data_IF_147696827273
#
_entry.id   IF_147696827273
#
_cell.length_a   1.000
_cell.length_b   1.000
_cell.length_c   1.000
_cell.angle_alpha   90.00
_cell.angle_beta   90.00
_cell.angle_gamma   90.00
#
_symmetry.space_group_name_H-M   'P 1'
#
loop_
_entity.id
_entity.type
_entity.pdbx_description
1 polymer ?
#
# COMPACT_ATOMS: atom_id res chain seq x y z
N UNK A 1 -39.47 -4.73 34.94
CA UNK A 1 -40.10 -3.73 33.64
C UNK A 1 -38.11 -3.78 33.23
N UNK A 2 -37.72 -4.43 32.82
CA UNK A 2 -36.06 -4.63 31.99
C UNK A 2 -36.47 -3.88 30.51
N UNK A 3 -35.10 -2.69 30.14
CA UNK A 3 -35.37 -2.72 28.78
C UNK A 3 -34.41 -1.19 29.44
N UNK A 4 -33.27 -0.80 29.29
CA UNK A 4 -31.83 -1.81 28.29
C UNK A 4 -31.83 -0.19 27.54
N UNK A 5 -30.52 0.44 27.74
CA UNK A 5 -29.77 1.04 26.69
C UNK A 5 -28.95 0.64 25.65
N UNK A 6 -29.70 0.59 24.26
CA UNK A 6 -29.16 0.74 23.41
C UNK A 6 -27.98 1.07 23.07
N UNK A 7 -26.65 1.29 23.03
CA UNK A 7 -25.72 1.44 22.97
C UNK A 7 -25.33 0.93 21.52
N UNK A 8 -25.87 1.18 20.17
CA UNK A 8 -25.38 0.62 19.56
C UNK A 8 -23.99 1.21 18.51
N UNK A 9 -23.35 0.29 18.16
CA UNK A 9 -22.24 0.67 17.32
C UNK A 9 -21.10 0.80 18.47
N UNK A 10 -20.74 0.24 18.51
CA UNK A 10 -19.09 -0.29 19.30
C UNK A 10 -18.26 -0.79 17.87
N UNK A 11 -17.77 -0.17 17.08
CA UNK A 11 -17.28 -0.48 15.87
C UNK A 11 -15.80 -1.41 16.53
N UNK A 12 -15.66 -2.36 16.44
CA UNK A 12 -14.46 -2.95 17.10
C UNK A 12 -13.25 -2.75 16.53
N UNK A 13 -12.55 -2.65 17.49
CA UNK A 13 -11.13 -2.21 17.28
C UNK A 13 -10.37 -3.55 16.68
N UNK A 14 -9.94 -3.66 15.48
CA UNK A 14 -9.62 -5.35 14.82
C UNK A 14 -8.87 -5.51 16.00
N UNK A 15 -9.28 -6.49 17.07
CA UNK A 15 -8.09 -6.87 18.09
C UNK A 15 -7.83 -8.09 17.28
N UNK A 16 -6.54 -7.70 17.24
CA UNK A 16 -5.40 -8.54 16.73
C UNK A 16 -5.33 -10.00 17.68
N UNK A 17 -5.66 -10.59 16.73
CA UNK A 17 -6.08 -12.20 17.58
C UNK A 17 -4.26 -12.94 17.28
N UNK A 18 -3.76 -12.67 18.28
CA UNK A 18 -2.33 -13.41 18.20
C UNK A 18 -2.07 -14.87 18.53
N UNK A 19 -2.84 -15.40 18.82
CA UNK A 19 -3.04 -16.98 18.64
C UNK A 19 -2.63 -18.11 17.74
N UNK A 20 -2.96 -17.93 16.37
CA UNK A 20 -2.33 -18.85 15.39
C UNK A 20 -2.21 -17.79 14.22
N UNK A 21 -1.18 -16.37 14.03
CA UNK A 21 -0.88 -16.22 12.76
C UNK A 21 -0.07 -16.69 12.41
N UNK A 22 0.06 -17.19 11.26
CA UNK A 22 1.11 -17.24 9.92
C UNK A 22 1.89 -16.08 10.32
N UNK A 23 3.45 -15.72 10.85
CA UNK A 23 4.25 -14.78 10.60
C UNK A 23 4.61 -14.90 9.26
N UNK A 24 5.09 -13.57 8.29
CA UNK A 24 5.24 -13.17 6.99
C UNK A 24 6.83 -12.58 7.68
N UNK A 25 8.07 -13.54 6.97
CA UNK A 25 9.30 -13.08 6.76
C UNK A 25 9.16 -12.24 5.97
N UNK A 26 9.74 -10.84 5.62
CA UNK A 26 9.73 -9.93 5.06
C UNK A 26 9.26 -8.27 5.37
N UNK A 27 9.55 -7.42 4.69
CA UNK A 27 9.57 -5.99 5.25
C UNK A 27 8.25 -5.09 4.32
N UNK A 28 6.94 -4.79 5.17
CA UNK A 28 5.75 -3.89 4.24
C UNK A 28 6.30 -2.50 4.22
N UNK A 29 6.44 -2.18 3.44
CA UNK A 29 6.43 -0.56 2.82
C UNK A 29 4.80 -0.29 2.86
N UNK A 30 4.53 0.99 3.07
CA UNK A 30 3.17 1.59 3.34
C UNK A 30 3.50 3.21 2.53
N UNK A 31 3.62 3.46 1.31
CA UNK A 31 3.41 4.57 0.58
C UNK A 31 2.25 5.60 0.78
N UNK A 32 2.89 6.72 1.12
CA UNK A 32 1.56 8.06 1.92
C UNK A 32 1.39 8.77 0.83
N UNK A 33 0.71 9.40 -0.22
CA UNK A 33 1.15 10.63 -0.83
C UNK A 33 0.83 11.83 0.16
N UNK A 34 1.58 13.05 -0.07
CA UNK A 34 1.36 13.79 0.30
C UNK A 34 0.30 15.15 -0.42
N UNK A 35 -0.56 15.88 0.39
CA UNK A 35 -1.03 17.09 0.14
C UNK A 35 -2.63 16.00 -0.51
N UNK A 36 -2.91 15.43 0.26
CA UNK A 36 -4.24 14.80 0.30
C UNK A 36 -5.40 15.65 0.75
N UNK A 37 -6.92 14.94 0.46
CA UNK A 37 -8.13 15.68 1.39
C UNK A 37 -8.11 15.02 2.70
N UNK A 38 -8.69 15.98 3.53
CA UNK A 38 -8.94 15.20 5.13
C UNK A 38 -9.37 13.87 5.26
N UNK A 39 -10.75 13.65 4.31
CA UNK A 39 -10.85 12.38 4.01
C UNK A 39 -9.87 11.45 3.33
N UNK A 40 -9.23 11.41 3.11
CA UNK A 40 -7.89 10.35 2.42
C UNK A 40 -6.59 10.45 3.37
N UNK A 41 -6.56 11.90 4.07
CA UNK A 41 -5.68 11.74 5.23
C UNK A 41 -5.94 10.99 6.26
N UNK A 42 -7.65 10.80 6.47
CA UNK A 42 -7.96 10.00 7.58
C UNK A 42 -7.95 8.34 6.75
N UNK A 43 -7.92 8.35 5.69
CA UNK A 43 -7.73 6.41 5.54
C UNK A 43 -6.09 6.65 5.28
N UNK A 44 -5.47 7.19 5.13
CA UNK A 44 -3.79 6.92 5.14
C UNK A 44 -3.18 7.15 6.58
N UNK A 45 -4.37 8.13 7.68
CA UNK A 45 -3.59 7.72 8.83
C UNK A 45 -4.05 5.98 9.48
N UNK A 46 -5.35 5.31 9.05
CA UNK A 46 -5.90 3.89 9.65
C UNK A 46 -4.82 3.00 8.73
N UNK A 47 -4.49 3.51 7.83
CA UNK A 47 -3.35 2.30 7.31
C UNK A 47 -2.48 2.50 8.00
N UNK A 48 -1.52 3.56 8.24
CA UNK A 48 -0.33 3.66 8.84
C UNK A 48 -0.62 2.68 10.31
N UNK A 49 -1.90 3.16 10.88
CA UNK A 49 -1.84 3.24 12.74
C UNK A 49 -1.93 1.29 12.48
N UNK A 50 -2.43 0.78 11.59
CA UNK A 50 -2.88 -0.74 11.25
C UNK A 50 -1.40 -1.22 10.91
N UNK A 51 -0.67 -0.64 10.17
CA UNK A 51 1.19 -0.97 9.80
C UNK A 51 1.63 -0.95 11.28
N UNK A 52 1.68 -0.43 11.68
CA UNK A 52 2.50 0.03 12.99
C UNK A 52 1.88 -1.15 13.87
N UNK A 53 0.60 -1.33 14.43
CA UNK A 53 0.05 -2.76 15.28
C UNK A 53 0.73 -3.85 14.70
N UNK A 54 0.64 -4.17 13.32
CA UNK A 54 0.63 -5.28 12.56
C UNK A 54 2.25 -5.41 12.98
N UNK A 55 3.64 -4.38 12.62
CA UNK A 55 4.67 -4.65 13.25
C UNK A 55 5.20 -4.70 14.49
N UNK A 56 3.89 -4.36 15.37
CA UNK A 56 4.43 -4.46 17.18
C UNK A 56 4.14 -5.58 17.42
N UNK A 57 2.75 -6.33 16.58
CA UNK A 57 2.35 -7.70 16.85
C UNK A 57 3.27 -8.68 16.62
N UNK A 58 4.35 -8.55 15.91
CA UNK A 58 5.86 -9.31 14.96
C UNK A 58 5.07 -10.38 14.02
N UNK A 59 3.67 -9.57 13.19
CA UNK A 59 3.32 -10.49 12.05
C UNK A 59 4.35 -9.87 10.94
N UNK A 60 5.08 -9.29 10.88
CA UNK A 60 6.12 -8.91 9.84
C UNK A 60 7.47 -8.26 9.91
N UNK A 61 8.63 -8.46 10.07
CA UNK A 61 10.02 -7.99 10.36
C UNK A 61 10.13 -6.49 10.02
N UNK A 62 9.23 -5.95 9.72
CA UNK A 62 9.42 -4.54 9.69
C UNK A 62 8.06 -3.99 8.85
N UNK A 63 7.65 -2.94 9.50
CA UNK A 63 6.42 -1.80 8.32
C UNK A 63 7.74 -0.44 8.08
N UNK A 64 7.37 -0.26 6.95
CA UNK A 64 8.22 1.31 7.38
C UNK A 64 6.62 2.17 6.04
N UNK A 65 7.24 3.61 6.29
CA UNK A 65 6.41 4.51 5.62
C UNK A 65 6.82 5.17 5.51
N UNK A 66 6.95 5.44 3.99
CA UNK A 66 7.52 6.39 3.41
C UNK A 66 6.99 7.68 2.56
N UNK A 67 6.62 9.05 2.61
CA UNK A 67 5.90 9.63 2.49
C UNK A 67 6.18 9.47 0.86
N UNK A 68 5.50 10.08 -0.34
CA UNK A 68 5.81 10.36 -1.63
C UNK A 68 4.78 11.72 -2.61
N UNK A 69 5.51 11.54 -3.83
CA UNK A 69 4.42 13.17 -4.11
C UNK A 69 3.08 12.58 -4.52
N UNK A 70 2.56 13.79 -5.34
CA UNK A 70 1.17 13.40 -5.93
C UNK A 70 1.62 12.90 -7.54
N UNK A 71 2.82 13.09 -8.25
CA UNK A 71 2.84 13.33 -9.42
C UNK A 71 4.66 13.39 -9.26
N UNK A 72 4.93 12.34 -10.48
CA UNK A 72 6.34 12.58 -10.78
C UNK A 72 6.35 12.65 -12.54
N UNK A 73 7.34 13.18 -12.67
CA UNK A 73 8.19 13.20 -14.00
C UNK A 73 9.27 12.94 -14.63
N UNK A 74 9.55 12.85 -15.86
CA UNK A 74 10.72 12.05 -16.41
C UNK A 74 10.81 12.98 -17.02
N UNK A 75 11.84 13.97 -17.35
CA UNK A 75 12.63 13.69 -15.94
C UNK A 75 12.57 14.23 -14.98
N UNK A 76 13.32 13.65 -13.79
CA UNK A 76 12.75 14.11 -12.00
C UNK A 76 13.42 15.28 -12.22
N UNK A 77 12.31 16.56 -11.33
CA UNK A 77 12.50 17.88 -10.86
C UNK A 77 13.02 18.03 -9.54
N UNK A 78 13.62 16.65 -8.69
CA UNK A 78 13.78 16.71 -7.07
C UNK A 78 14.38 15.27 -7.29
N UNK A 79 15.45 14.90 -6.42
CA UNK A 79 16.36 13.86 -6.07
C UNK A 79 14.96 12.60 -5.33
N UNK A 80 14.12 13.60 -4.53
CA UNK A 80 12.65 12.87 -4.55
C UNK A 80 11.73 12.14 -5.08
N UNK A 81 11.49 13.32 -6.05
CA UNK A 81 10.97 12.74 -7.51
C UNK A 81 11.68 11.61 -8.15
N UNK A 82 12.96 11.51 -8.26
CA UNK A 82 13.75 10.57 -9.01
C UNK A 82 13.51 9.16 -8.39
N UNK A 83 13.65 9.49 -7.04
CA UNK A 83 13.44 7.96 -6.36
C UNK A 83 12.21 7.04 -6.45
N UNK A 84 10.87 8.34 -6.58
CA UNK A 84 9.57 7.73 -6.28
C UNK A 84 9.23 7.91 -8.05
N UNK A 85 9.88 7.68 -8.94
CA UNK A 85 10.35 7.49 -10.68
C UNK A 85 10.80 5.94 -10.13
N UNK A 86 12.36 5.74 -9.91
CA UNK A 86 12.64 4.81 -9.67
C UNK A 86 12.02 3.21 -9.04
N UNK A 87 10.98 3.36 -8.05
CA UNK A 87 10.00 2.90 -7.40
C UNK A 87 8.96 2.23 -7.93
N UNK A 88 8.88 3.68 -9.04
CA UNK A 88 7.58 3.41 -10.05
C UNK A 88 8.34 2.23 -10.98
N UNK A 89 9.38 2.14 -11.41
CA UNK A 89 9.61 1.60 -12.78
C UNK A 89 9.80 0.34 -11.96
N UNK A 90 10.64 0.55 -10.53
CA UNK A 90 10.42 -0.95 -10.04
C UNK A 90 9.58 -2.09 -10.32
N UNK A 91 8.66 -1.22 -9.87
CA UNK A 91 7.41 -1.89 -9.49
C UNK A 91 6.77 -2.49 -10.87
N UNK A 92 6.88 -1.61 -12.24
CA UNK A 92 6.25 -1.95 -13.48
C UNK A 92 6.71 -3.69 -14.18
N UNK A 93 8.90 -3.32 -14.11
CA UNK A 93 9.48 -4.26 -14.07
C UNK A 93 8.80 -5.77 -13.22
N UNK A 94 8.38 -5.20 -11.64
CA UNK A 94 7.98 -6.49 -11.13
C UNK A 94 6.77 -7.39 -11.63
N UNK A 95 5.78 -6.55 -12.22
CA UNK A 95 4.48 -7.29 -13.09
C UNK A 95 4.63 -7.28 -14.33
N UNK A 96 5.58 -7.58 -14.92
CA UNK A 96 6.17 -8.11 -16.33
C UNK A 96 5.96 -6.86 -17.41
N UNK A 97 5.37 -5.73 -17.16
CA UNK A 97 5.81 -3.94 -17.80
C UNK A 97 4.06 -4.29 -18.24
N UNK A 98 3.29 -4.75 -17.18
CA UNK A 98 1.91 -4.63 -17.39
C UNK A 98 1.58 -3.49 -16.64
N UNK A 99 1.18 -2.60 -17.24
CA UNK A 99 0.44 -0.85 -16.51
C UNK A 99 -0.20 -1.32 -15.07
N UNK A 100 -0.28 -0.47 -14.57
CA UNK A 100 -0.30 -0.34 -12.81
C UNK A 100 -1.83 0.35 -12.94
N UNK A 101 -2.89 0.43 -13.79
CA UNK A 101 -3.68 1.05 -13.99
C UNK A 101 -4.77 0.43 -13.50
N UNK A 102 -5.94 1.12 -12.68
CA UNK A 102 -6.06 2.37 -12.89
C UNK A 102 -5.22 3.17 -11.62
N UNK A 103 -4.48 2.83 -10.90
CA UNK A 103 -4.33 3.21 -9.54
C UNK A 103 -2.77 4.40 -10.01
N UNK A 104 -2.14 3.58 -11.07
CA UNK A 104 -0.94 4.54 -11.33
C UNK A 104 -1.37 5.09 -13.27
N UNK A 105 -0.95 5.85 -12.97
CA UNK A 105 -1.67 6.56 -14.36
C UNK A 105 -0.51 7.31 -14.79
N UNK A 106 -0.51 6.80 -16.01
CA UNK A 106 1.09 7.36 -16.88
C UNK A 106 0.07 8.03 -17.88
N UNK A 107 1.06 9.46 -18.19
CA UNK A 107 0.10 10.52 -19.48
C UNK A 107 1.77 10.90 -20.16
N UNK A 108 1.33 11.33 -21.32
CA UNK A 108 2.62 11.92 -21.85
C UNK A 108 2.75 13.26 -21.41
N UNK A 109 4.19 13.42 -21.30
CA UNK A 109 4.73 14.95 -20.47
C UNK A 109 3.66 16.02 -21.16
N UNK A 110 3.90 17.53 -20.79
CA UNK A 110 3.94 18.53 -21.73
C UNK A 110 5.21 19.26 -21.05
N UNK A 111 5.87 20.53 -22.30
CA UNK A 111 7.05 20.58 -22.30
C UNK A 111 8.30 20.01 -22.61
N UNK A 112 9.12 20.23 -21.25
CA UNK A 112 10.24 19.44 -21.27
C UNK A 112 10.16 18.11 -19.91
N UNK A 113 8.92 17.20 -19.93
CA UNK A 113 9.34 15.83 -19.81
C UNK A 113 8.22 15.11 -20.65
N UNK A 114 8.88 13.98 -20.86
CA UNK A 114 8.94 13.17 -21.59
C UNK A 114 7.16 11.93 -20.92
N UNK A 115 7.37 11.47 -19.71
CA UNK A 115 6.53 11.11 -19.12
C UNK A 115 5.89 11.84 -17.53
N UNK A 116 4.16 11.54 -17.65
CA UNK A 116 4.38 12.16 -15.82
C UNK A 116 3.19 10.81 -15.19
N UNK A 117 3.54 10.34 -13.81
CA UNK A 117 3.45 9.21 -13.60
C UNK A 117 2.27 10.04 -12.53
N UNK A 118 1.10 9.88 -12.35
CA UNK A 118 0.28 9.96 -11.41
C UNK A 118 0.01 9.16 -9.98
N UNK A 119 0.68 9.32 -9.11
CA UNK A 119 0.80 7.89 -8.09
C UNK A 119 -0.48 7.97 -7.13
N UNK A 120 -1.27 6.66 -6.86
CA UNK A 120 -1.60 6.45 -6.10
C UNK A 120 -1.80 7.34 -4.45
N UNK A 121 -3.12 7.70 -3.57
CA UNK A 121 -2.87 8.11 -2.53
C UNK A 121 -2.36 7.10 -1.81
N UNK A 122 -2.46 6.15 -1.77
CA UNK A 122 -2.21 4.72 -0.90
C UNK A 122 -1.92 3.60 -1.55
N UNK A 123 -0.27 3.63 -1.34
CA UNK A 123 0.50 1.73 -2.16
C UNK A 123 1.21 1.39 -1.05
N UNK A 124 1.15 0.05 -0.92
CA UNK A 124 1.88 -1.01 0.00
C UNK A 124 2.69 -2.30 -0.92
N UNK A 125 3.98 -2.41 -0.35
CA UNK A 125 4.68 -3.03 -1.00
C UNK A 125 5.41 -4.18 0.03
N UNK A 126 4.73 -5.16 -0.34
CA UNK A 126 5.80 -6.48 0.31
C UNK A 126 6.91 -6.93 -0.09
N UNK A 127 8.03 -7.06 0.92
CA UNK A 127 9.30 -7.57 0.22
C UNK A 127 9.37 -8.58 1.11
N UNK A 128 10.00 -9.70 0.27
CA UNK A 128 10.64 -10.89 0.91
C UNK A 128 12.25 -10.98 0.36
N UNK A 129 13.07 -11.32 1.22
CA UNK A 129 15.08 -11.07 0.66
C UNK A 129 15.24 -9.77 0.14
N UNK A 130 14.59 -8.73 -0.04
CA UNK A 130 14.65 -7.47 -1.01
C UNK A 130 13.90 -7.55 -2.25
N UNK A 131 13.10 -8.42 -2.97
CA UNK A 131 12.04 -9.15 -3.79
C UNK A 131 11.19 -8.60 -3.47
N UNK A 132 10.63 -7.50 -4.35
CA UNK A 132 8.83 -7.40 -4.64
C UNK A 132 8.21 -8.77 -4.59
N UNK A 133 7.39 -8.80 -3.69
CA UNK A 133 6.77 -10.30 -3.30
C UNK A 133 5.16 -10.29 -3.50
N UNK A 134 4.68 -9.08 -3.03
CA UNK A 134 3.78 -8.13 -3.06
C UNK A 134 3.28 -6.89 -3.52
N UNK A 135 1.80 -6.33 -4.49
CA UNK A 135 2.20 -4.93 -4.56
C UNK A 135 0.57 -4.20 -4.30
N UNK A 136 0.06 -3.53 -4.15
CA UNK A 136 -1.40 -3.25 -3.28
C UNK A 136 -1.18 -1.74 -3.92
N UNK A 137 -2.65 -0.99 -4.55
CA UNK A 137 -3.58 -1.57 -5.05
C UNK A 137 -3.19 -2.07 -6.30
N UNK A 138 -3.57 -3.16 -6.56
CA UNK A 138 -3.53 -3.88 -8.43
C UNK A 138 -4.50 -4.10 -8.48
N UNK A 139 -4.80 -3.90 -10.03
CA UNK A 139 -5.24 -4.66 -11.04
C UNK A 139 -4.93 -5.99 -11.83
N UNK A 140 -5.38 -7.23 -11.68
CA UNK A 140 -4.80 -8.31 -12.79
C UNK A 140 -5.98 -9.20 -13.08
N UNK A 141 -6.14 -9.63 -14.42
CA UNK A 141 -7.49 -10.44 -14.74
C UNK A 141 -8.42 -10.41 -14.26
N UNK A 142 -8.47 -8.99 -14.04
CA UNK A 142 -9.84 -9.02 -13.57
C UNK A 142 -10.68 -9.51 -12.00
N UNK A 143 -9.25 -9.31 -11.41
CA UNK A 143 -9.22 -9.13 -9.99
C UNK A 143 -8.71 -7.87 -9.48
N UNK A 144 -9.20 -7.46 -8.30
CA UNK A 144 -8.75 -6.13 -7.88
C UNK A 144 -7.91 -6.36 -6.09
N UNK A 145 -7.08 -6.08 -6.17
CA UNK A 145 -5.81 -6.54 -4.79
C UNK A 145 -6.37 -5.28 -4.34
N UNK A 146 -6.81 -5.07 -3.41
CA UNK A 146 -7.41 -3.15 -2.67
C UNK A 146 -6.45 -3.45 -1.48
N UNK A 147 -6.08 -2.07 -1.01
CA UNK A 147 -5.58 -1.81 0.21
C UNK A 147 -6.07 -2.67 1.54
N UNK A 148 -7.49 -2.48 1.11
CA UNK A 148 -8.08 -3.30 2.50
C UNK A 148 -8.26 -5.03 2.13
N UNK A 149 -7.63 -5.54 1.37
CA UNK A 149 -7.41 -6.73 1.17
C UNK A 149 -6.23 -6.88 1.72
N UNK A 150 -4.83 -6.05 1.51
CA UNK A 150 -3.66 -6.08 2.17
C UNK A 150 -3.62 -6.19 3.78
N UNK A 151 -4.11 -5.26 3.91
CA UNK A 151 -4.64 -4.89 5.52
C UNK A 151 -5.07 -6.08 6.41
N UNK A 152 -6.26 -6.83 5.55
CA UNK A 152 -7.15 -8.10 5.85
C UNK A 152 -5.83 -9.26 6.04
N UNK A 153 -5.46 -9.86 5.32
CA UNK A 153 -4.21 -10.41 4.91
C UNK A 153 -3.31 -9.93 6.38
N UNK A 154 -2.73 -9.35 6.21
CA UNK A 154 -1.79 -9.06 7.90
C UNK A 154 -2.76 -8.96 9.27
N UNK A 155 -3.71 -9.14 9.10
CA UNK A 155 -4.53 -9.26 10.18
C UNK A 155 -4.95 -10.35 10.35
N UNK A 156 -4.86 -11.56 9.42
CA UNK A 156 -5.47 -12.61 9.52
C UNK A 156 -4.68 -14.44 8.73
N UNK A 157 -3.56 -13.17 8.84
CA UNK A 157 -2.41 -14.45 8.11
C UNK A 157 -2.97 -14.91 6.61
N UNK A 158 -3.81 -14.22 6.05
CA UNK A 158 -3.65 -14.75 4.68
C UNK A 158 -2.74 -14.47 3.60
N UNK A 159 -2.22 -14.63 2.62
CA UNK A 159 -1.81 -15.22 1.87
C UNK A 159 -0.77 -13.17 0.68
N UNK A 160 -0.06 -12.34 1.59
CA UNK A 160 0.35 -11.06 1.47
C UNK A 160 1.25 -11.06 -0.61
N UNK A 161 1.64 -12.58 -1.24
CA UNK A 161 1.75 -12.66 -1.83
C UNK A 161 1.29 -12.55 -3.57
N UNK A 162 0.77 -11.69 -3.85
CA UNK A 162 0.26 -11.49 -5.24
C UNK A 162 1.31 -11.52 -6.58
N UNK A 163 2.38 -11.25 -6.65
CA UNK A 163 3.27 -11.45 -7.44
C UNK A 163 3.71 -13.00 -7.92
N UNK A 164 4.22 -13.05 -8.73
CA UNK A 164 4.33 -14.15 -9.01
C UNK A 164 6.52 -13.84 -9.02
N UNK A 165 7.32 -14.85 -8.52
CA UNK A 165 8.18 -14.61 -7.83
C UNK A 165 9.29 -15.30 -9.73
N UNK A 166 10.07 -13.96 -9.36
CA UNK A 166 10.96 -13.59 -10.89
C UNK A 166 11.80 -14.81 -11.10
#
# INVERSE_FOLDING_TARGET
MFRGLDAAGGEADPVVKVADRRTFEGTVSVYLREGVTAVVADRQTRVRDTGEQVAAAGVVDSVEVVEWPEHVRDPPESAVAADALGLYDEFIDAVDAEPLVPFFETRSGAGSADRVVDLPAICVAYRVDGELAGLYPRWRDGHHDSIEDCLRALCTGERLRNLRPG
#
